data_IF_015480317344
#
_entry.id   IF_015480317344
#
_cell.length_a   1.000
_cell.length_b   1.000
_cell.length_c   1.000
_cell.angle_alpha   90.00
_cell.angle_beta   90.00
_cell.angle_gamma   90.00
#
_symmetry.space_group_name_H-M   'P 1'
#
loop_
_entity.id
_entity.type
_entity.pdbx_description
1 polymer ?
#
# COMPACT_ATOMS: atom_id res chain seq x y z
N UNK A 1 12.38 -8.01 -9.06
CA UNK A 1 12.87 -7.68 -7.78
C UNK A 1 12.43 -7.36 -6.79
N UNK A 2 11.16 -7.43 -6.06
CA UNK A 2 11.07 -6.19 -4.78
C UNK A 2 12.05 -6.00 -3.68
N UNK A 3 12.69 -4.30 -4.01
CA UNK A 3 13.27 -3.81 -2.95
C UNK A 3 12.45 -4.14 -1.77
N UNK A 4 12.92 -4.57 -0.43
CA UNK A 4 12.26 -4.26 0.69
C UNK A 4 11.57 -2.65 0.92
N UNK A 5 12.80 -1.93 0.81
CA UNK A 5 12.03 -0.48 0.35
C UNK A 5 10.86 -0.14 -0.24
N UNK A 6 10.76 -0.66 -1.84
CA UNK A 6 9.60 -0.66 -2.23
C UNK A 6 8.25 -0.89 -2.16
N UNK A 7 8.22 -2.23 -1.00
CA UNK A 7 7.07 -2.95 -0.38
C UNK A 7 6.74 -2.11 0.31
N UNK A 8 7.68 -1.79 1.26
CA UNK A 8 7.42 -0.44 2.32
C UNK A 8 6.71 0.66 1.77
N UNK A 9 7.14 0.61 1.08
CA UNK A 9 6.39 2.54 0.56
C UNK A 9 5.13 2.22 -0.12
N UNK A 10 4.95 0.67 -1.20
CA UNK A 10 3.78 0.56 -1.49
C UNK A 10 2.52 0.38 0.00
N UNK A 11 3.14 -0.38 1.00
CA UNK A 11 2.22 -0.51 2.52
C UNK A 11 1.88 0.68 3.34
N UNK A 12 2.71 1.51 3.23
CA UNK A 12 2.66 2.60 3.84
C UNK A 12 1.66 3.88 3.01
N UNK A 13 1.96 3.91 1.76
CA UNK A 13 0.97 4.55 0.96
C UNK A 13 -0.34 4.05 0.89
N UNK A 14 -0.80 3.13 0.83
CA UNK A 14 -2.44 2.40 0.84
C UNK A 14 -3.07 2.83 2.11
N UNK A 15 -1.67 2.58 3.60
CA UNK A 15 -2.26 2.86 4.58
C UNK A 15 -2.80 4.49 5.66
N UNK A 16 -2.13 5.14 4.14
CA UNK A 16 -2.56 6.44 4.65
C UNK A 16 -3.77 7.50 4.88
N UNK A 17 -5.06 6.35 4.60
CA UNK A 17 -6.18 6.63 4.82
C UNK A 17 -7.06 5.95 5.69
N UNK A 18 -6.51 6.14 6.94
CA UNK A 18 -6.95 5.32 9.07
C UNK A 18 -8.25 5.85 8.92
N UNK A 19 -8.87 4.83 10.04
CA UNK A 19 -10.13 5.06 10.20
C UNK A 19 -9.91 5.78 12.11
N UNK A 20 -9.80 6.69 12.13
CA UNK A 20 -9.23 7.37 13.79
C UNK A 20 -10.39 7.44 14.12
N UNK A 21 -10.83 6.59 15.28
CA UNK A 21 -12.10 6.58 16.38
C UNK A 21 -13.34 6.63 15.46
N UNK A 22 -13.66 6.04 14.77
CA UNK A 22 -14.67 5.93 14.01
C UNK A 22 -14.91 6.84 12.47
N UNK A 23 -13.86 7.67 12.43
CA UNK A 23 -13.76 9.00 11.33
C UNK A 23 -12.64 8.41 10.35
N UNK A 24 -13.07 8.50 8.79
CA UNK A 24 -12.19 8.43 8.07
C UNK A 24 -11.04 10.11 7.81
N UNK A 25 -9.73 9.19 8.05
CA UNK A 25 -8.74 10.18 7.94
C UNK A 25 -7.84 10.17 6.81
N UNK A 26 -7.21 11.26 6.37
CA UNK A 26 -6.30 11.11 5.59
C UNK A 26 -5.28 11.77 5.36
N UNK A 27 -4.10 11.19 6.12
CA UNK A 27 -2.74 11.30 6.12
C UNK A 27 -2.12 12.56 4.97
N UNK A 28 -2.79 12.41 3.74
CA UNK A 28 -1.37 13.07 2.69
C UNK A 28 -2.73 14.43 2.15
N UNK A 29 -3.75 14.63 2.87
CA UNK A 29 -4.68 15.74 2.54
C UNK A 29 -4.39 16.94 2.00
N UNK A 30 -3.29 17.20 2.50
CA UNK A 30 -3.01 18.65 2.18
C UNK A 30 -1.10 18.33 1.78
N UNK A 31 -0.80 19.60 0.88
CA UNK A 31 0.56 19.64 0.10
C UNK A 31 1.75 19.13 1.18
N UNK A 32 1.77 20.06 2.60
CA UNK A 32 2.70 20.05 3.35
C UNK A 32 2.75 18.46 4.16
N UNK A 33 1.87 17.99 4.59
CA UNK A 33 1.65 16.63 5.10
C UNK A 33 2.23 15.68 3.73
N UNK A 34 1.93 15.57 2.68
CA UNK A 34 2.10 14.85 1.84
C UNK A 34 3.31 15.18 1.17
N UNK A 35 3.92 16.26 1.09
CA UNK A 35 5.41 16.31 0.60
C UNK A 35 6.32 16.26 2.00
N UNK A 36 6.22 16.17 3.38
CA UNK A 36 6.93 15.85 4.58
C UNK A 36 6.38 14.13 4.45
N UNK A 37 5.52 13.03 4.17
CA UNK A 37 5.52 12.16 3.80
C UNK A 37 6.43 11.76 2.79
N UNK A 38 6.94 12.02 1.86
CA UNK A 38 7.39 11.93 0.49
C UNK A 38 9.16 12.10 1.02
N UNK A 39 9.41 12.99 1.56
CA UNK A 39 10.91 13.08 1.80
C UNK A 39 11.19 12.29 3.42
N UNK A 40 10.06 11.81 4.43
CA UNK A 40 10.64 11.01 5.11
C UNK A 40 10.55 9.49 4.74
N UNK A 41 10.07 9.13 3.23
CA UNK A 41 10.56 8.19 2.22
C UNK A 41 11.25 8.18 2.05
N UNK A 42 12.62 8.94 1.87
CA UNK A 42 13.09 9.67 0.88
C UNK A 42 13.00 9.29 -0.82
N UNK A 43 12.14 10.57 -0.90
CA UNK A 43 10.95 10.45 -2.03
C UNK A 43 11.27 11.82 -2.94
N UNK A 44 11.46 12.40 -3.97
CA UNK A 44 11.65 13.54 -4.53
C UNK A 44 9.47 14.22 -3.72
N UNK A 45 10.23 15.23 -3.35
CA UNK A 45 8.98 15.85 -2.57
C UNK A 45 8.21 16.85 -3.13
N UNK A 46 8.26 16.67 -4.74
CA UNK A 46 7.73 18.28 -5.63
C UNK A 46 6.30 18.10 -5.16
N UNK A 47 5.35 19.45 -5.77
CA UNK A 47 4.38 19.09 -5.58
C UNK A 47 3.29 17.97 -6.91
N UNK A 48 4.06 18.03 -7.74
CA UNK A 48 3.94 17.02 -8.61
C UNK A 48 3.92 15.36 -8.54
N UNK A 49 5.24 15.22 -7.42
CA UNK A 49 4.81 13.73 -7.11
C UNK A 49 3.76 13.75 -5.95
N UNK A 50 3.65 14.69 -5.25
CA UNK A 50 2.66 14.75 -4.15
C UNK A 50 1.25 14.64 -4.99
N UNK A 51 0.83 14.92 -6.00
CA UNK A 51 -0.23 14.29 -6.66
C UNK A 51 -0.68 13.45 -7.23
N UNK A 52 1.07 13.13 -7.51
CA UNK A 52 0.55 10.91 -8.23
C UNK A 52 0.66 10.71 -7.25
N UNK A 53 1.31 10.41 -6.35
CA UNK A 53 1.01 9.95 -4.76
C UNK A 53 -0.49 9.69 -4.55
N UNK A 54 -0.68 10.28 -4.39
CA UNK A 54 -2.65 11.05 -3.87
C UNK A 54 -3.17 9.77 -4.93
N UNK A 55 -3.14 10.19 -6.43
CA UNK A 55 -3.86 9.63 -7.17
C UNK A 55 -3.54 7.53 -7.25
N UNK A 56 -2.34 8.17 -7.49
CA UNK A 56 -1.78 6.43 -7.30
C UNK A 56 -2.07 5.82 -6.32
N UNK A 57 -2.38 6.52 -5.05
CA UNK A 57 -2.43 5.72 -3.81
C UNK A 57 -4.30 5.22 -3.75
N UNK A 58 -5.49 5.82 -4.41
CA UNK A 58 -6.33 5.68 -4.64
C UNK A 58 -7.00 4.66 -5.54
N UNK A 59 -6.33 5.11 -6.74
CA UNK A 59 -6.26 3.93 -7.80
C UNK A 59 -5.79 2.17 -7.14
N UNK A 60 -4.43 2.39 -6.50
CA UNK A 60 -3.88 1.30 -5.86
C UNK A 60 -5.16 0.89 -4.81
N UNK A 61 -5.74 1.40 -4.12
CA UNK A 61 -6.60 0.96 -2.89
C UNK A 61 -7.77 0.18 -3.65
N UNK A 62 -8.27 0.78 -4.76
CA UNK A 62 -9.37 0.25 -5.55
C UNK A 62 -9.01 -0.79 -6.18
N UNK A 63 -7.78 -0.99 -7.07
CA UNK A 63 -7.27 -2.29 -7.38
C UNK A 63 -6.80 -3.52 -6.59
N UNK A 64 -6.54 -2.88 -5.22
CA UNK A 64 -6.27 -4.27 -4.56
C UNK A 64 -7.51 -4.72 -3.35
N UNK A 65 -8.22 -4.06 -3.45
CA UNK A 65 -9.96 -4.14 -3.45
C UNK A 65 -10.73 -4.50 -3.87
N UNK A 66 -10.38 -4.80 -4.63
CA UNK A 66 -11.02 -5.53 -6.63
C UNK A 66 -12.42 -4.79 -7.24
N UNK A 67 -12.16 -3.45 -6.77
CA UNK A 67 -13.14 -2.33 -7.23
C UNK A 67 -12.16 -1.50 -8.90
N UNK A 68 -11.28 -1.86 -8.82
CA UNK A 68 -10.99 -1.29 -10.25
C UNK A 68 -10.27 -2.41 -11.08
N UNK A 69 -9.86 -2.15 -12.32
CA UNK A 69 -9.10 -3.28 -12.93
C UNK A 69 -7.20 -2.62 -12.99
N UNK A 70 -6.52 -3.64 -13.06
CA UNK A 70 -5.17 -3.13 -13.31
C UNK A 70 -4.68 -2.37 -14.09
N UNK A 71 -5.22 -2.15 -15.43
CA UNK A 71 -5.36 -1.04 -16.03
C UNK A 71 -5.65 0.60 -15.81
N UNK A 72 -6.32 0.91 -14.87
CA UNK A 72 -5.76 2.32 -14.19
C UNK A 72 -5.09 2.84 -13.31
N UNK A 73 -3.94 2.03 -13.71
CA UNK A 73 -2.29 2.17 -13.31
C UNK A 73 -1.64 2.44 -13.98
N UNK A 74 -1.98 2.47 -15.66
CA UNK A 74 -0.93 2.67 -16.55
C UNK A 74 -0.95 4.20 -16.20
N UNK A 75 -1.31 4.99 -16.25
CA UNK A 75 -0.86 6.80 -16.23
C UNK A 75 0.31 6.18 -14.92
N UNK A 76 1.19 5.69 -14.19
CA UNK A 76 2.02 5.79 -13.09
C UNK A 76 2.96 5.63 -13.52
N UNK A 77 2.98 4.11 -14.28
CA UNK A 77 3.54 3.44 -15.27
C UNK A 77 4.67 3.81 -16.93
N UNK A 78 3.11 5.09 -17.27
CA UNK A 78 3.92 5.48 -18.43
C UNK A 78 5.20 5.97 -18.56
N UNK A 79 6.35 5.57 -19.41
CA UNK A 79 7.52 5.98 -19.41
C UNK A 79 8.42 5.18 -18.48
N UNK A 80 8.15 4.81 -18.09
CA UNK A 80 8.89 3.96 -17.13
C UNK A 80 9.69 3.39 -17.48
N UNK A 81 11.04 3.18 -17.30
CA UNK A 81 12.45 2.52 -18.78
C UNK A 81 13.45 1.73 -17.84
N UNK A 82 14.05 1.00 -18.45
CA UNK A 82 15.20 0.67 -18.24
C UNK A 82 16.25 0.96 -19.06
N UNK A 83 17.15 1.46 -18.40
CA UNK A 83 18.41 2.34 -18.91
C UNK A 83 19.80 1.25 -18.75
N UNK A 84 20.45 1.11 -19.79
CA UNK A 84 21.84 0.12 -19.51
C UNK A 84 23.16 0.72 -19.85
N UNK A 85 23.55 0.64 -18.75
CA UNK A 85 24.88 1.41 -18.73
C UNK A 85 25.99 0.27 -18.99
N UNK A 86 27.33 0.76 -19.34
CA UNK A 86 28.54 -0.64 -19.14
C UNK A 86 29.03 0.15 -17.81
N UNK A 87 29.62 -0.56 -16.74
CA UNK A 87 30.01 -0.36 -15.80
C UNK A 87 31.18 -1.61 -15.57
N UNK A 88 32.93 -1.05 -15.34
CA UNK A 88 33.42 -2.31 -15.55
C UNK A 88 33.39 -3.22 -15.99
N UNK A 89 33.19 -4.04 -15.94
CA UNK A 89 33.17 -5.34 -16.72
C UNK A 89 31.88 -6.05 -17.42
N UNK A 90 30.80 -4.93 -16.70
CA UNK A 90 29.24 -5.78 -17.31
C UNK A 90 28.41 -4.56 -17.77
N UNK A 91 26.96 -5.26 -17.67
CA UNK A 91 25.87 -3.94 -18.02
C UNK A 91 25.46 -3.97 -16.41
N UNK A 92 25.29 -2.66 -16.35
CA UNK A 92 24.58 -2.21 -15.28
C UNK A 92 23.53 -1.71 -15.61
N UNK A 93 21.77 -1.94 -15.10
CA UNK A 93 20.52 -1.48 -15.78
C UNK A 93 19.91 -0.91 -14.17
N UNK A 94 19.46 0.49 -14.67
CA UNK A 94 19.14 1.35 -13.85
C UNK A 94 17.98 1.12 -14.08
N UNK A 95 17.02 1.51 -13.43
CA UNK A 95 15.18 2.21 -13.11
C UNK A 95 15.35 3.45 -13.84
N UNK A 96 14.74 3.78 -14.73
CA UNK A 96 14.38 5.18 -15.38
C UNK A 96 12.82 5.57 -14.75
N UNK A 97 12.90 6.35 -13.77
CA UNK A 97 11.63 6.79 -13.44
C UNK A 97 10.92 8.21 -13.82
N UNK A 98 10.00 8.43 -14.43
CA UNK A 98 9.53 9.84 -14.80
C UNK A 98 9.06 10.37 -13.37
N UNK A 99 10.14 12.01 -13.46
CA UNK A 99 10.04 12.90 -12.91
C UNK A 99 9.11 13.69 -12.98
N UNK A 100 8.52 13.68 -10.93
CA UNK A 100 7.23 14.11 -10.78
C UNK A 100 5.70 13.03 -10.77
N UNK A 101 6.75 11.96 -10.57
CA UNK A 101 5.43 10.68 -10.32
C UNK A 101 6.74 9.31 -10.03
N UNK A 102 8.07 9.60 -9.59
CA UNK A 102 8.82 8.75 -9.61
C UNK A 102 8.12 7.59 -7.96
N UNK A 103 7.99 8.36 -6.79
CA UNK A 103 7.45 7.77 -6.10
C UNK A 103 5.76 6.90 -6.33
N UNK A 104 5.10 7.36 -7.01
CA UNK A 104 3.91 6.72 -7.70
C UNK A 104 4.22 5.51 -8.66
N UNK A 105 5.09 5.49 -9.32
CA UNK A 105 5.52 4.10 -10.53
C UNK A 105 6.64 3.66 -9.57
N UNK A 106 7.16 3.68 -8.62
CA UNK A 106 7.37 2.69 -7.40
C UNK A 106 6.79 2.02 -7.02
N UNK A 107 5.72 2.51 -6.06
CA UNK A 107 4.29 1.82 -5.50
C UNK A 107 3.82 1.09 -6.42
N UNK A 108 3.38 1.04 -7.74
CA UNK A 108 2.91 0.13 -8.47
C UNK A 108 3.31 -0.89 -8.85
N UNK A 109 5.03 -0.57 -9.63
CA UNK A 109 5.90 -1.74 -9.43
C UNK A 109 5.96 -2.37 -8.31
N UNK A 110 6.29 -2.24 -7.20
CA UNK A 110 5.82 -3.00 -5.58
C UNK A 110 4.80 -3.65 -5.92
N UNK A 111 3.36 -3.10 -6.44
CA UNK A 111 2.36 -3.62 -6.39
C UNK A 111 2.59 -5.23 -7.37
N UNK A 112 2.95 -4.87 -8.35
CA UNK A 112 2.84 -5.71 -10.12
C UNK A 112 3.88 -6.83 -8.98
N UNK A 113 4.95 -6.39 -8.73
CA UNK A 113 5.97 -7.54 -8.26
C UNK A 113 5.84 -8.14 -7.15
N UNK A 114 4.94 -7.57 -6.21
CA UNK A 114 4.40 -8.88 -5.05
C UNK A 114 3.54 -9.71 -5.86
N UNK A 115 1.86 -9.29 -6.87
CA UNK A 115 1.11 -9.54 -7.22
C UNK A 115 2.08 -10.88 -7.99
N UNK A 116 2.91 -10.52 -8.55
CA UNK A 116 3.58 -11.71 -8.94
C UNK A 116 4.45 -12.93 -8.63
N UNK A 117 5.56 -12.64 -7.66
CA UNK A 117 6.43 -13.37 -6.37
C UNK A 117 5.42 -14.13 -5.56
N UNK A 118 4.63 -13.48 -5.11
CA UNK A 118 3.66 -13.64 -3.84
C UNK A 118 2.41 -13.28 -4.42
N UNK A 119 1.50 -14.16 -4.82
CA UNK A 119 0.24 -13.75 -4.94
C UNK A 119 -0.41 -13.90 -3.71
N UNK A 120 -1.46 -12.54 -3.54
CA UNK A 120 -2.43 -12.66 -2.33
C UNK A 120 -2.07 -12.57 -0.96
N UNK A 121 -0.57 -12.11 -0.80
CA UNK A 121 -0.06 -11.25 0.73
C UNK A 121 -0.70 -10.10 0.54
N UNK A 122 -0.65 -9.26 -0.32
CA UNK A 122 -0.73 -8.37 -0.21
C UNK A 122 -2.65 -8.11 -0.33
N UNK A 123 -3.30 -7.58 0.89
CA UNK A 123 -4.91 -7.81 1.15
C UNK A 123 -5.63 -6.26 1.64
N UNK A 124 -6.76 -6.02 0.97
CA UNK A 124 -7.05 -4.99 2.80
C UNK A 124 -7.67 -6.16 4.13
N UNK A 125 -7.65 -5.41 5.39
CA UNK A 125 -8.02 -5.67 6.42
C UNK A 125 -9.51 -6.40 6.44
N UNK A 126 -9.16 -7.36 6.86
CA UNK A 126 -10.68 -8.06 7.17
C UNK A 126 -11.88 -7.37 7.93
N UNK A 127 -11.02 -6.14 8.69
CA UNK A 127 -12.28 -5.77 9.89
C UNK A 127 -12.93 -4.80 9.01
N UNK A 128 -14.31 -4.84 8.77
CA UNK A 128 -15.49 -3.87 8.10
C UNK A 128 -15.12 -2.84 8.15
N UNK A 129 -14.70 -2.41 9.83
CA UNK A 129 -14.46 -0.85 10.16
C UNK A 129 -12.95 0.00 9.99
N UNK A 130 -12.23 -1.24 9.54
CA UNK A 130 -11.03 -0.24 9.05
C UNK A 130 -10.55 -0.55 7.29
N UNK A 131 -9.92 0.64 7.46
CA UNK A 131 -9.56 0.71 5.91
C UNK A 131 -8.45 0.44 4.98
N UNK A 132 -7.36 -0.02 6.27
CA UNK A 132 -5.60 -0.47 6.00
C UNK A 132 -6.06 -1.91 5.28
N UNK A 133 -4.77 -1.90 4.92
CA UNK A 133 -4.25 -2.87 4.40
C UNK A 133 -2.69 -3.80 5.18
N UNK A 134 -2.97 -4.96 4.25
CA UNK A 134 -1.29 -5.91 5.37
C UNK A 134 -1.11 -6.52 3.97
N UNK A 135 0.57 -6.41 4.08
CA UNK A 135 1.30 -7.72 3.34
C UNK A 135 1.73 -8.98 4.37
N UNK A 136 1.32 -10.27 4.22
CA UNK A 136 1.42 -11.27 4.40
C UNK A 136 2.80 -12.04 4.42
N UNK A 137 3.76 -11.85 5.35
CA UNK A 137 5.00 -12.17 5.39
C UNK A 137 5.21 -13.68 5.85
N UNK A 138 3.99 -14.49 6.70
CA UNK A 138 3.80 -15.26 7.17
C UNK A 138 4.07 -16.59 6.23
N UNK A 139 4.63 -17.73 6.11
CA UNK A 139 4.50 -19.04 5.61
C UNK A 139 3.09 -19.70 5.50
N UNK A 140 2.15 -19.74 5.84
CA UNK A 140 0.93 -19.93 5.92
C UNK A 140 -0.19 -18.83 4.86
N UNK A 141 0.16 -17.74 4.96
CA UNK A 141 -0.23 -16.92 4.52
C UNK A 141 -1.69 -16.50 5.08
N UNK A 142 -1.66 -16.29 6.05
CA UNK A 142 -3.21 -16.84 6.88
C UNK A 142 -3.37 -15.32 7.99
N UNK A 143 -2.42 -14.55 7.96
CA UNK A 143 -2.81 -13.08 8.24
C UNK A 143 -4.32 -12.49 7.95
N UNK A 144 -5.25 -11.86 8.83
CA UNK A 144 -6.74 -11.38 8.11
C UNK A 144 -6.66 -10.04 8.68
N UNK A 145 -5.21 -9.03 9.39
CA UNK A 145 -6.09 -7.89 10.42
C UNK A 145 -4.42 -7.07 10.06
N UNK A 146 -4.60 -5.87 9.81
CA UNK A 146 -3.38 -5.31 9.47
C UNK A 146 -2.83 -4.89 10.98
N UNK A 147 -2.88 -5.00 11.97
CA UNK A 147 -2.58 -5.27 13.22
C UNK A 147 -3.30 -6.35 14.10
N UNK A 148 -2.70 -7.80 15.17
CA UNK A 148 -3.17 -8.50 15.64
C UNK A 148 -3.57 -7.46 17.08
N UNK A 149 -3.08 -6.32 17.08
CA UNK A 149 -3.06 -6.02 18.10
C UNK A 149 -4.24 -5.25 18.77
N UNK A 150 -4.66 -4.02 17.16
CA UNK A 150 -5.72 -2.89 16.80
C UNK A 150 -6.55 -4.16 16.32
N UNK A 151 -6.58 -4.37 14.87
CA UNK A 151 -7.73 -5.22 14.37
C UNK A 151 -8.06 -6.53 14.74
N UNK A 152 -7.15 -7.38 15.22
CA UNK A 152 -7.05 -8.73 15.79
C UNK A 152 -7.85 -8.74 16.51
N UNK A 153 -7.27 -8.05 18.05
CA UNK A 153 -7.68 -8.23 19.03
C UNK A 153 -9.30 -7.50 19.10
N UNK A 154 -9.94 -6.58 18.54
CA UNK A 154 -11.10 -5.96 18.62
C UNK A 154 -12.63 -6.81 17.74
N UNK A 155 -11.62 -7.76 17.17
CA UNK A 155 -12.65 -9.27 16.13
C UNK A 155 -12.53 -10.18 17.26
N UNK A 156 -12.20 -10.21 17.88
CA UNK A 156 -12.01 -11.31 19.21
C UNK A 156 -12.80 -10.88 19.81
N UNK A 157 -12.80 -9.83 20.55
CA UNK A 157 -13.52 -9.10 21.74
C UNK A 157 -14.98 -9.10 21.35
N UNK A 158 -15.50 -8.35 20.13
CA UNK A 158 -17.02 -8.64 19.08
C UNK A 158 -17.20 -10.29 19.19
N UNK A 159 -16.70 -10.96 18.94
CA UNK A 159 -17.21 -12.70 18.72
C UNK A 159 -17.22 -13.31 20.14
N UNK A 160 -16.45 -12.79 21.38
CA UNK A 160 -16.87 -13.11 22.55
C UNK A 160 -17.93 -12.35 23.41
N UNK A 161 -18.28 -11.40 22.95
CA UNK A 161 -19.76 -10.08 23.01
C UNK A 161 -21.10 -11.07 22.29
N UNK A 162 -20.51 -11.48 21.30
CA UNK A 162 -21.34 -12.07 20.77
C UNK A 162 -22.38 -13.24 20.84
N UNK A 163 -21.48 -14.03 21.85
CA UNK A 163 -21.39 -15.65 22.40
C UNK A 163 -21.86 -15.10 23.32
N UNK A 164 -21.69 -14.51 24.41
CA UNK A 164 -21.89 -13.68 25.97
C UNK A 164 -23.53 -13.71 25.86
N UNK A 165 -23.69 -13.17 24.76
CA UNK A 165 -25.13 -12.51 24.17
C UNK A 165 -26.73 -13.62 24.00
N UNK A 166 -25.98 -14.26 23.40
CA UNK A 166 -26.66 -15.47 23.20
C UNK A 166 -26.79 -16.49 24.03
N UNK A 167 -25.80 -16.62 25.19
CA UNK A 167 -25.87 -17.70 26.16
C UNK A 167 -26.56 -17.09 27.60
N UNK A 168 -27.34 -15.71 27.21
CA UNK A 168 -28.38 -15.40 28.37
C UNK A 168 -29.68 -15.50 27.99
N UNK A 169 -30.20 -16.00 27.21
CA UNK A 169 -31.46 -16.42 26.79
C UNK A 169 -32.06 -18.20 27.01
N UNK A 170 -31.57 -18.06 28.48
CA UNK A 170 -32.16 -19.24 28.60
C UNK A 170 -32.57 -19.09 30.10
#
# INVERSE_FOLDING_TARGET
>A
MVIEADEALLLDLLNTTPVLDGVPSDDLADAAAGRRWLADHGQPSSEDEWRAVLDARSTLQDVVRGDALPVALTPFVDGVGYRAALAGEGVEWTLDLPAGRTAAARAVLAWDALRVSDPGRLRPCANPDCRLFLVDHSKPNSARWCSMAVCGNRMKARRHYQRSRRGTVD
#
